data_IF_511552176606
#
_entry.id   IF_511552176606
#
_cell.length_a   1.000
_cell.length_b   1.000
_cell.length_c   1.000
_cell.angle_alpha   90.00
_cell.angle_beta   90.00
_cell.angle_gamma   90.00
#
_symmetry.space_group_name_H-M   'P 1'
#
loop_
_entity.id
_entity.type
_entity.pdbx_description
1 polymer ?
#
# COMPACT_ATOMS: atom_id res chain seq x y z
N UNK A 1 -4.73 -17.75 -7.44
CA UNK A 1 -5.06 -17.27 -5.89
C UNK A 1 -5.68 -16.10 -6.81
N UNK A 2 -4.46 -15.22 -7.55
CA UNK A 2 -4.79 -13.53 -7.98
C UNK A 2 -6.36 -13.45 -8.61
N UNK A 3 -6.90 -14.74 -9.59
CA UNK A 3 -8.02 -14.88 -10.21
C UNK A 3 -8.88 -15.38 -9.98
N UNK A 4 -9.05 -15.39 -8.62
CA UNK A 4 -10.57 -15.26 -7.45
C UNK A 4 -11.05 -14.32 -6.84
N UNK A 5 -9.63 -12.87 -7.20
CA UNK A 5 -9.51 -11.44 -6.16
C UNK A 5 -10.62 -10.95 -6.83
N UNK A 6 -11.13 -10.16 -6.71
CA UNK A 6 -11.40 -8.77 -7.08
C UNK A 6 -11.04 -7.58 -6.69
N UNK A 7 -10.02 -7.48 -5.71
CA UNK A 7 -8.95 -6.67 -5.03
C UNK A 7 -7.42 -7.64 -4.98
N UNK A 8 -6.75 -6.35 -4.72
CA UNK A 8 -5.66 -6.97 -3.74
C UNK A 8 -5.26 -5.94 -2.75
N UNK A 9 -5.07 -6.29 -1.52
CA UNK A 9 -4.91 -5.61 -0.43
C UNK A 9 -3.77 -5.44 0.12
N UNK A 10 -2.80 -4.82 0.10
CA UNK A 10 -1.30 -4.68 0.99
C UNK A 10 -1.35 -3.79 2.30
N UNK A 11 -1.59 -4.69 3.75
CA UNK A 11 -1.97 -3.59 4.45
C UNK A 11 -1.59 -4.71 5.86
N UNK A 12 -0.58 -4.16 6.45
CA UNK A 12 0.14 -2.98 6.41
C UNK A 12 1.11 -3.49 5.38
N UNK A 13 1.86 -2.16 4.68
CA UNK A 13 2.72 -1.85 3.79
C UNK A 13 3.77 -1.44 4.09
N UNK A 14 4.60 -2.47 4.77
CA UNK A 14 6.19 -1.60 4.89
C UNK A 14 6.85 -0.90 4.56
N UNK A 15 7.88 -0.48 4.39
CA UNK A 15 9.07 0.16 3.85
C UNK A 15 9.87 -0.98 2.66
N UNK A 16 9.82 -1.91 3.34
CA UNK A 16 10.55 -3.43 2.91
C UNK A 16 10.02 -3.82 1.76
N UNK A 17 8.48 -3.88 1.82
CA UNK A 17 7.98 -4.17 0.88
C UNK A 17 7.31 -3.23 -0.09
N UNK A 18 6.97 -2.04 0.21
CA UNK A 18 6.51 -1.50 -1.23
C UNK A 18 8.09 -1.17 -2.01
N UNK A 19 9.20 -1.39 -1.23
CA UNK A 19 10.53 -1.47 -1.87
C UNK A 19 10.93 -2.40 -2.66
N UNK A 20 10.48 -3.17 -2.32
CA UNK A 20 10.48 -4.59 -2.74
C UNK A 20 9.13 -4.85 -4.01
N UNK A 21 8.22 -4.57 -3.82
CA UNK A 21 7.42 -4.39 -5.14
C UNK A 21 7.53 -3.65 -6.39
N UNK A 22 7.86 -2.04 -5.69
CA UNK A 22 8.73 -1.23 -6.78
C UNK A 22 10.11 -1.96 -7.83
N UNK A 23 10.54 -2.82 -7.28
CA UNK A 23 12.03 -3.35 -7.92
C UNK A 23 11.34 -4.55 -8.40
N UNK A 24 10.22 -4.98 -8.14
CA UNK A 24 10.15 -6.37 -9.12
C UNK A 24 10.29 -7.50 -8.35
N UNK A 25 10.92 -7.71 -7.03
CA UNK A 25 11.08 -9.05 -6.82
C UNK A 25 10.38 -10.06 -5.88
N UNK A 26 10.34 -10.85 -6.52
CA UNK A 26 9.54 -12.29 -6.50
C UNK A 26 9.84 -13.07 -5.27
N UNK A 27 10.87 -12.82 -4.22
CA UNK A 27 10.82 -13.98 -3.36
C UNK A 27 10.30 -13.61 -2.09
N UNK A 28 9.32 -13.36 -2.24
CA UNK A 28 8.33 -13.42 -0.93
C UNK A 28 6.37 -13.32 -2.07
N UNK A 29 5.57 -14.37 -0.92
CA UNK A 29 4.68 -14.30 -1.44
C UNK A 29 3.91 -12.91 -2.16
N UNK A 30 3.98 -11.76 -1.42
CA UNK A 30 3.46 -10.63 -2.20
C UNK A 30 4.13 -10.10 -3.73
N UNK A 31 5.72 -10.47 -3.39
CA UNK A 31 6.24 -9.78 -4.88
C UNK A 31 5.80 -11.09 -5.79
N UNK A 32 5.91 -11.95 -5.59
CA UNK A 32 5.33 -13.29 -6.59
C UNK A 32 3.48 -12.79 -7.05
N UNK A 33 2.83 -12.52 -5.94
CA UNK A 33 1.27 -11.88 -6.55
C UNK A 33 1.28 -11.28 -7.43
N UNK A 34 2.33 -9.82 -6.88
CA UNK A 34 1.89 -8.42 -7.83
C UNK A 34 2.46 -8.59 -9.61
N UNK A 35 3.90 -9.55 -9.22
CA UNK A 35 4.22 -9.90 -10.88
C UNK A 35 3.20 -10.79 -11.43
N UNK A 36 2.28 -11.64 -11.02
CA UNK A 36 1.63 -12.35 -11.48
C UNK A 36 0.34 -11.82 -11.92
N UNK A 37 -0.51 -10.69 -10.79
CA UNK A 37 -1.27 -9.86 -11.23
C UNK A 37 -0.91 -9.35 -12.21
N UNK A 38 -0.23 -8.80 -12.49
CA UNK A 38 0.11 -8.04 -13.66
C UNK A 38 -1.09 -6.46 -14.14
N UNK A 39 -1.29 -6.18 -13.35
CA UNK A 39 -2.36 -5.03 -13.13
C UNK A 39 -3.75 -5.52 -13.40
N UNK A 40 -4.19 -6.93 -13.61
CA UNK A 40 -5.31 -7.11 -14.07
C UNK A 40 -6.29 -7.02 -12.94
N UNK A 41 -6.07 -7.08 -11.78
CA UNK A 41 -7.09 -6.99 -10.33
C UNK A 41 -6.34 -5.44 -10.03
N UNK A 42 -7.40 -4.56 -9.05
CA UNK A 42 -7.07 -3.38 -8.11
C UNK A 42 -5.90 -4.00 -7.33
N UNK A 43 -5.04 -3.42 -7.41
CA UNK A 43 -4.11 -3.90 -6.34
C UNK A 43 -4.09 -2.38 -5.35
N UNK A 44 -4.07 -2.37 -4.29
CA UNK A 44 -4.36 -1.34 -2.92
C UNK A 44 -3.29 -1.67 -2.23
N UNK A 45 -2.26 -0.19 -1.68
CA UNK A 45 -0.79 -0.27 -1.00
C UNK A 45 -1.84 0.43 0.41
N UNK A 46 -1.53 -0.45 1.99
CA UNK A 46 -1.97 1.07 3.06
C UNK A 46 -0.54 0.72 3.68
N UNK A 47 0.50 2.01 3.33
CA UNK A 47 1.51 2.21 4.14
C UNK A 47 1.50 2.58 5.42
N UNK A 48 2.93 1.76 5.90
CA UNK A 48 2.89 1.68 7.44
C UNK A 48 4.27 1.98 7.66
N UNK A 49 5.20 3.27 8.16
CA UNK A 49 6.47 3.22 8.47
C UNK A 49 6.67 4.18 9.42
N UNK A 50 7.51 4.58 10.33
CA UNK A 50 7.87 5.70 10.65
C UNK A 50 8.42 6.76 9.78
N UNK A 51 8.07 8.46 10.58
CA UNK A 51 8.17 9.85 9.37
C UNK A 51 9.03 8.90 8.67
N UNK A 52 10.26 9.06 9.41
CA UNK A 52 12.01 9.33 8.63
C UNK A 52 11.84 8.43 7.02
N UNK A 53 11.19 6.87 7.41
CA UNK A 53 11.22 6.22 6.04
C UNK A 53 10.28 6.32 5.67
N UNK A 54 9.10 6.90 5.83
CA UNK A 54 8.07 7.37 5.01
C UNK A 54 8.48 8.53 3.94
N UNK A 55 9.80 9.67 4.51
CA UNK A 55 10.00 10.64 3.59
C UNK A 55 11.35 10.17 3.07
N UNK A 56 11.31 8.92 3.29
CA UNK A 56 13.28 8.76 2.62
C UNK A 56 12.93 8.63 0.82
N UNK A 57 13.80 9.42 0.19
CA UNK A 57 13.76 8.84 -1.27
C UNK A 57 13.21 7.95 -1.45
N UNK A 58 13.83 6.43 -1.12
CA UNK A 58 13.85 5.33 -1.66
C UNK A 58 12.23 4.90 -1.43
N UNK A 59 11.72 5.10 -0.39
CA UNK A 59 10.15 4.95 -0.47
C UNK A 59 9.28 6.22 -1.31
N UNK A 60 9.34 7.42 -1.18
CA UNK A 60 8.51 8.13 -1.69
C UNK A 60 8.80 8.05 -4.01
N UNK A 61 10.33 7.76 -4.05
CA UNK A 61 10.24 7.00 -5.02
C UNK A 61 9.32 6.14 -5.68
N UNK A 62 9.39 4.76 -4.79
CA UNK A 62 8.66 3.34 -4.78
C UNK A 62 6.95 3.72 -5.51
N UNK A 63 6.73 4.65 -4.52
CA UNK A 63 5.27 4.79 -4.18
C UNK A 63 5.05 5.55 -5.19
N UNK A 64 5.33 6.66 -6.01
CA UNK A 64 5.42 7.51 -7.42
C UNK A 64 5.19 6.59 -8.07
N UNK A 65 6.01 5.68 -8.27
CA UNK A 65 6.28 4.79 -9.22
C UNK A 65 5.11 3.08 -9.25
N UNK A 66 4.98 3.20 -8.33
CA UNK A 66 3.66 2.35 -8.07
C UNK A 66 2.30 2.49 -8.10
N UNK A 67 2.25 3.77 -7.86
CA UNK A 67 0.79 4.86 -7.91
C UNK A 67 0.83 4.86 -9.68
N UNK A 68 2.37 5.12 -10.54
CA UNK A 68 1.99 5.78 -11.84
C UNK A 68 1.96 4.28 -12.49
N UNK A 69 1.97 3.44 -12.51
CA UNK A 69 2.04 2.09 -12.36
C UNK A 69 0.08 1.27 -12.58
N UNK A 70 -0.43 2.36 -11.95
CA UNK A 70 -1.56 2.13 -11.81
C UNK A 70 -2.65 1.51 -10.25
N UNK A 71 -1.28 1.18 -9.09
CA UNK A 71 -1.73 0.82 -7.87
C UNK A 71 -2.27 2.11 -6.86
N UNK A 72 -3.43 1.67 -6.18
CA UNK A 72 -3.86 2.88 -5.39
C UNK A 72 -3.32 2.76 -3.66
N UNK A 73 -2.48 3.97 -3.84
CA UNK A 73 -1.58 3.89 -2.76
C UNK A 73 -2.87 4.87 -1.57
N UNK A 74 -3.03 4.21 -0.37
CA UNK A 74 -3.87 4.51 0.47
C UNK A 74 -3.33 5.61 1.48
N UNK A 75 -4.09 7.07 1.80
CA UNK A 75 -3.13 7.81 2.38
C UNK A 75 -3.27 6.97 3.99
N UNK A 76 -2.14 7.66 4.63
CA UNK A 76 -1.95 7.64 6.14
C UNK A 76 -2.69 8.10 6.51
N UNK A 77 -2.60 7.75 7.91
CA UNK A 77 -3.58 8.10 8.90
C UNK A 77 -3.18 9.66 9.95
N UNK A 78 -2.50 10.47 8.60
CA UNK A 78 -1.85 11.39 9.68
C UNK A 78 -2.82 12.27 10.59
N UNK A 79 -3.76 12.79 8.91
CA UNK A 79 -5.14 13.34 9.81
C UNK A 79 -6.12 12.97 10.88
N UNK A 80 -5.95 12.37 10.74
CA UNK A 80 -6.43 11.05 12.16
C UNK A 80 -6.03 11.54 13.61
N UNK A 81 -5.14 11.99 13.85
CA UNK A 81 -4.40 12.04 14.94
C UNK A 81 -4.92 12.94 16.30
N UNK A 82 -5.80 12.65 16.79
CA UNK A 82 -6.40 13.61 17.71
C UNK A 82 -5.60 13.17 19.26
N UNK A 83 -4.63 12.19 18.99
CA UNK A 83 -3.90 12.01 19.69
C UNK A 83 -2.40 13.16 19.97
N UNK A 84 -2.22 13.20 18.56
CA UNK A 84 -0.58 14.00 18.51
C UNK A 84 0.17 12.67 18.71
N UNK A 85 0.20 11.74 17.80
CA UNK A 85 1.09 10.81 17.57
C UNK A 85 1.41 10.24 16.25
N UNK A 86 0.78 10.64 15.61
CA UNK A 86 0.88 10.38 14.37
C UNK A 86 1.64 11.34 13.77
N UNK A 87 2.09 10.95 12.72
CA UNK A 87 2.70 11.83 11.48
C UNK A 87 2.49 11.03 10.25
N UNK A 88 3.18 11.51 8.64
CA UNK A 88 3.27 10.81 8.01
C UNK A 88 3.54 9.33 7.79
N UNK A 89 3.17 8.35 7.11
CA UNK A 89 3.40 7.15 7.51
C UNK A 89 2.58 6.29 8.44
N UNK A 90 1.81 6.59 9.19
CA UNK A 90 1.11 5.58 9.98
C UNK A 90 -0.34 5.20 9.41
N UNK A 91 0.10 3.76 9.82
CA UNK A 91 -1.32 3.29 9.43
C UNK A 91 -2.43 3.73 9.60
N UNK A 92 -3.39 3.55 8.63
CA UNK A 92 -5.07 3.83 8.47
C UNK A 92 -5.39 2.26 9.08
N UNK A 93 -6.45 3.28 10.07
CA UNK A 93 -7.50 2.10 10.95
C UNK A 93 -7.84 1.06 9.91
N UNK A 94 -8.08 0.13 10.53
CA UNK A 94 -9.19 -1.19 9.52
C UNK A 94 -10.44 -0.53 9.32
N UNK A 95 -10.67 0.19 10.02
CA UNK A 95 -12.70 0.54 9.72
C UNK A 95 -12.48 1.62 8.29
N UNK A 96 -11.39 2.78 8.13
CA UNK A 96 -10.97 3.02 7.53
C UNK A 96 -11.02 2.53 5.93
N UNK A 97 -9.93 1.71 6.22
CA UNK A 97 -9.98 0.65 4.88
C UNK A 97 -10.93 0.06 4.79
N UNK A 98 -11.74 -0.46 5.76
CA UNK A 98 -12.68 -1.30 5.16
C UNK A 98 -14.09 -0.27 4.78
N UNK A 99 -14.64 0.85 4.74
CA UNK A 99 -14.95 1.88 4.20
C UNK A 99 -14.51 2.03 2.82
N UNK A 100 -13.28 2.05 2.69
CA UNK A 100 -12.97 2.55 1.17
C UNK A 100 -13.06 1.11 0.58
N UNK A 101 -13.02 0.36 0.90
CA UNK A 101 -13.58 -1.43 0.35
C UNK A 101 -14.51 -1.52 -0.17
N UNK A 102 -15.76 -0.84 0.66
CA UNK A 102 -17.13 -1.10 0.90
C UNK A 102 -17.59 -0.18 -0.85
N UNK A 103 -16.80 1.08 -0.51
CA UNK A 103 -17.35 2.38 -1.25
C UNK A 103 -16.66 1.59 -2.79
N UNK A 104 -15.50 1.10 -2.87
CA UNK A 104 -14.86 0.17 -4.10
C UNK A 104 -15.88 -0.40 -4.86
N UNK A 105 -16.51 -1.29 -4.02
CA UNK A 105 -17.80 -2.47 -4.55
C UNK A 105 -19.10 -2.18 -4.47
N UNK A 106 -19.16 -1.07 -4.12
CA UNK A 106 -21.05 0.10 -3.49
C UNK A 106 -21.82 -0.16 -5.26
#
# INVERSE_FOLDING_TARGET
LVDDADLVLVYPASANTITRLRAGMADDLAGCLFLANNFRKPWWIAPAMNSHMFAHPAVTDALAVLGGWGCRILETGEGRMACGTSGPGRLLEPEDVAALVAEAFA
#
